data_IF_021790437131
#
_entry.id   IF_021790437131
#
_cell.length_a   1.000
_cell.length_b   1.000
_cell.length_c   1.000
_cell.angle_alpha   90.00
_cell.angle_beta   90.00
_cell.angle_gamma   90.00
#
_symmetry.space_group_name_H-M   'P 1'
#
loop_
_entity.id
_entity.type
_entity.pdbx_description
1 polymer ?
#
# COMPACT_ATOMS: atom_id res chain seq x y z
N UNK A 1 18.75 -8.64 72.63
CA UNK A 1 18.95 -7.91 71.10
C UNK A 1 19.75 -8.99 69.95
N UNK A 2 18.79 -9.55 69.48
CA UNK A 2 19.39 -10.40 68.29
C UNK A 2 18.15 -10.08 67.31
N UNK A 3 19.04 -8.94 65.95
CA UNK A 3 18.43 -8.53 64.91
C UNK A 3 18.61 -9.43 63.97
N UNK A 4 17.41 -10.09 63.59
CA UNK A 4 17.68 -11.14 62.31
C UNK A 4 16.90 -10.41 60.97
N UNK A 5 17.65 -9.52 59.94
CA UNK A 5 17.26 -9.05 58.58
C UNK A 5 16.47 -10.23 58.16
N UNK A 6 14.71 -9.84 57.31
CA UNK A 6 14.25 -10.14 56.66
C UNK A 6 14.54 -9.13 55.39
N UNK A 7 15.04 -10.33 54.45
CA UNK A 7 15.17 -9.45 53.06
C UNK A 7 13.96 -9.92 52.16
N UNK A 8 13.24 -8.71 52.01
CA UNK A 8 12.25 -8.72 51.20
C UNK A 8 12.77 -8.94 49.56
N UNK A 9 12.92 -9.84 48.87
CA UNK A 9 12.53 -10.03 47.63
C UNK A 9 11.60 -9.61 47.24
N UNK A 10 12.05 -8.19 46.60
CA UNK A 10 10.70 -7.54 45.29
C UNK A 10 10.68 -8.22 44.08
N UNK A 11 10.06 -8.88 43.97
CA UNK A 11 10.10 -9.53 42.28
C UNK A 11 9.21 -8.29 41.52
N UNK A 12 10.41 -7.82 40.54
CA UNK A 12 10.25 -6.87 39.49
C UNK A 12 9.76 -7.65 38.67
N UNK A 13 7.95 -7.84 38.62
CA UNK A 13 7.38 -8.54 37.24
C UNK A 13 7.85 -7.39 36.18
N UNK A 14 8.83 -7.70 35.26
CA UNK A 14 8.27 -6.72 34.27
C UNK A 14 7.35 -7.35 33.43
N UNK A 15 6.30 -6.39 33.31
CA UNK A 15 5.35 -6.56 32.48
C UNK A 15 5.93 -6.17 30.88
N UNK A 16 6.20 -7.55 30.27
CA UNK A 16 6.37 -6.85 29.13
C UNK A 16 4.99 -6.70 28.38
N UNK A 17 3.91 -5.90 28.27
CA UNK A 17 3.19 -5.17 27.50
C UNK A 17 3.51 -5.64 26.23
N UNK A 18 3.35 -6.64 25.49
CA UNK A 18 3.10 -6.96 24.00
C UNK A 18 2.09 -6.27 23.73
N UNK A 19 1.57 -5.33 23.73
CA UNK A 19 -0.03 -4.93 23.42
C UNK A 19 -0.48 -5.36 22.24
N UNK A 20 -1.33 -6.98 22.59
CA UNK A 20 -1.90 -7.17 21.79
C UNK A 20 -2.71 -6.31 20.75
N UNK A 21 -2.87 -5.88 19.66
CA UNK A 21 -4.17 -4.93 19.42
C UNK A 21 -5.38 -5.59 19.26
N UNK A 22 -6.52 -4.60 19.72
CA UNK A 22 -7.33 -5.64 19.65
C UNK A 22 -8.23 -6.06 18.37
N UNK A 23 -8.88 -7.47 17.76
CA UNK A 23 -9.39 -7.67 16.68
C UNK A 23 -10.68 -6.87 16.60
N UNK A 24 -11.02 -6.39 15.67
CA UNK A 24 -11.93 -5.46 14.84
C UNK A 24 -12.91 -6.61 15.35
N UNK A 25 -14.47 -5.86 15.64
CA UNK A 25 -15.83 -5.94 15.84
C UNK A 25 -16.29 -6.58 14.58
N UNK A 26 -16.26 -5.50 13.64
CA UNK A 26 -16.42 -5.88 12.41
C UNK A 26 -15.41 -5.53 11.14
N UNK A 27 -15.32 -5.56 10.32
CA UNK A 27 -15.04 -5.30 8.89
C UNK A 27 -15.84 -4.73 7.68
N UNK A 28 -14.88 -3.61 6.90
CA UNK A 28 -15.46 -3.22 5.68
C UNK A 28 -14.51 -4.05 4.59
N UNK A 29 -15.31 -4.26 3.56
CA UNK A 29 -14.58 -5.38 2.40
C UNK A 29 -14.45 -4.25 1.30
N UNK A 30 -12.99 -3.79 0.66
CA UNK A 30 -12.50 -3.31 -0.34
C UNK A 30 -12.83 -4.06 -1.48
N UNK A 31 -13.58 -3.53 -2.75
CA UNK A 31 -13.72 -4.54 -3.83
C UNK A 31 -12.85 -3.78 -4.85
N UNK A 32 -12.72 -5.07 -5.59
CA UNK A 32 -12.35 -4.46 -6.76
C UNK A 32 -12.34 -3.06 -7.70
N UNK A 33 -11.93 -2.24 -8.02
CA UNK A 33 -12.38 -1.27 -8.26
C UNK A 33 -12.71 -1.57 -10.26
N UNK A 34 -12.42 -2.77 -11.28
CA UNK A 34 -12.65 -2.70 -11.81
C UNK A 34 -14.27 -3.43 -12.00
N UNK A 35 -14.67 -3.68 -11.14
CA UNK A 35 -15.56 -4.92 -10.61
C UNK A 35 -17.33 -3.73 -10.10
N UNK A 36 -16.89 -2.55 -9.59
CA UNK A 36 -18.05 -1.64 -9.40
C UNK A 36 -18.80 -1.49 -10.37
N UNK A 37 -19.69 -0.97 -10.06
CA UNK A 37 -21.12 -0.30 -10.82
C UNK A 37 -20.98 0.89 -10.84
N UNK A 38 -21.73 1.35 -11.69
CA UNK A 38 -21.75 3.37 -12.02
C UNK A 38 -22.44 3.91 -10.78
N UNK A 39 -23.17 3.50 -10.15
CA UNK A 39 -23.67 3.88 -9.20
C UNK A 39 -22.67 3.74 -8.15
N UNK A 40 -21.89 3.31 -7.88
CA UNK A 40 -20.68 2.92 -6.80
C UNK A 40 -19.89 4.45 -7.40
N UNK A 41 -19.44 4.29 -8.04
CA UNK A 41 -18.59 5.34 -9.13
C UNK A 41 -19.22 6.85 -8.66
N UNK A 42 -20.31 6.80 -8.66
CA UNK A 42 -21.39 8.09 -8.39
C UNK A 42 -20.96 8.13 -7.07
N UNK A 43 -21.26 7.12 -6.44
CA UNK A 43 -21.31 7.85 -4.34
C UNK A 43 -19.52 8.16 -4.63
N UNK A 44 -18.60 7.48 -4.84
CA UNK A 44 -17.47 7.84 -4.72
C UNK A 44 -16.91 9.45 -5.35
N UNK A 45 -17.51 9.78 -6.54
CA UNK A 45 -17.54 10.90 -7.42
C UNK A 45 -18.21 12.55 -5.72
N UNK A 46 -19.54 11.84 -5.63
CA UNK A 46 -20.24 12.81 -4.73
C UNK A 46 -19.41 13.19 -3.84
N UNK A 47 -19.05 11.94 -3.27
CA UNK A 47 -18.11 12.24 -1.63
C UNK A 47 -16.70 13.04 -2.14
N UNK A 48 -15.91 12.83 -3.32
CA UNK A 48 -14.43 13.46 -3.67
C UNK A 48 -14.87 14.60 -3.88
N UNK A 49 -15.62 15.49 -4.45
CA UNK A 49 -16.30 17.08 -4.84
C UNK A 49 -16.47 17.28 -3.29
N UNK A 50 -17.62 16.75 -2.57
CA UNK A 50 -17.55 17.55 -1.31
C UNK A 50 -16.24 17.27 -0.50
N UNK A 51 -15.54 16.70 -0.58
CA UNK A 51 -13.96 16.48 0.16
C UNK A 51 -13.14 17.63 -0.38
N UNK A 52 -13.20 17.96 -1.33
CA UNK A 52 -12.67 19.28 -2.54
C UNK A 52 -12.78 20.03 -2.19
N UNK A 53 -14.05 20.43 -1.99
CA UNK A 53 -14.97 22.07 -1.36
C UNK A 53 -14.59 21.88 -0.04
N UNK A 54 -14.40 21.16 0.37
CA UNK A 54 -13.51 21.74 2.09
C UNK A 54 -12.49 21.19 2.41
N UNK A 55 -11.74 21.03 0.99
CA UNK A 55 -9.93 21.61 1.00
C UNK A 55 -9.55 19.90 1.13
N UNK A 56 -10.03 18.87 1.96
CA UNK A 56 -8.99 18.20 2.18
C UNK A 56 -8.35 16.92 0.88
N UNK A 57 -9.17 17.22 -0.61
CA UNK A 57 -8.06 16.71 -1.56
C UNK A 57 -6.53 17.18 -1.64
N UNK A 58 -6.38 18.62 -1.50
CA UNK A 58 -5.20 19.45 -1.37
C UNK A 58 -4.34 19.08 -0.25
N UNK A 59 -5.15 19.25 1.13
CA UNK A 59 -4.42 18.55 2.20
C UNK A 59 -3.81 17.17 1.83
N UNK A 60 -4.57 16.86 1.92
CA UNK A 60 -3.50 15.07 1.13
C UNK A 60 -2.35 15.37 0.08
N UNK A 61 -2.85 15.61 -0.50
CA UNK A 61 -1.28 15.97 -1.90
C UNK A 61 -0.22 17.13 -1.32
N UNK A 62 -0.93 17.86 -0.32
CA UNK A 62 0.45 18.59 0.57
C UNK A 62 0.85 17.78 1.67
N UNK A 63 0.16 16.99 2.07
CA UNK A 63 0.58 15.96 3.31
C UNK A 63 1.61 14.99 2.72
N UNK A 64 1.09 14.22 1.83
CA UNK A 64 2.76 13.67 1.06
C UNK A 64 3.32 14.46 0.62
N UNK A 65 3.64 15.63 -0.30
CA UNK A 65 4.60 15.91 -1.04
C UNK A 65 5.64 16.48 0.32
N UNK A 66 5.35 16.80 1.35
CA UNK A 66 6.22 17.58 2.65
C UNK A 66 6.18 16.12 3.13
N UNK A 67 6.30 15.16 3.52
CA UNK A 67 6.87 13.44 4.12
C UNK A 67 6.68 12.89 2.47
N UNK A 68 7.43 13.37 1.47
CA UNK A 68 7.66 12.42 0.29
C UNK A 68 9.11 11.73 0.49
N UNK A 69 10.53 12.52 1.29
CA UNK A 69 11.49 11.88 1.13
C UNK A 69 11.44 10.94 2.15
N UNK A 70 9.96 10.86 3.97
CA UNK A 70 10.58 9.94 4.49
C UNK A 70 9.99 9.16 4.70
N UNK A 71 8.59 8.77 3.32
CA UNK A 71 8.12 8.02 3.20
C UNK A 71 7.98 7.10 1.66
N UNK A 72 9.14 7.33 1.14
CA UNK A 72 9.59 6.50 -0.07
C UNK A 72 11.56 6.52 -0.06
N UNK A 73 11.60 5.24 -0.92
CA UNK A 73 13.34 4.46 -0.29
C UNK A 73 13.27 3.79 0.81
N UNK A 74 12.43 4.17 1.30
CA UNK A 74 12.45 3.26 2.90
C UNK A 74 11.07 2.36 3.34
N UNK A 75 11.48 1.55 4.77
CA UNK A 75 10.80 0.35 4.73
C UNK A 75 9.44 0.86 5.48
N UNK A 76 9.16 2.51 5.86
CA UNK A 76 8.11 3.22 6.32
C UNK A 76 6.99 2.90 5.41
N UNK A 77 7.49 2.99 3.79
CA UNK A 77 6.53 2.74 2.40
C UNK A 77 5.49 2.21 2.73
N UNK A 78 5.34 1.16 2.84
CA UNK A 78 3.77 0.12 3.09
C UNK A 78 3.02 0.32 4.25
N UNK A 79 3.62 0.83 5.40
CA UNK A 79 2.72 0.96 6.79
C UNK A 79 2.30 2.71 6.44
N UNK A 80 2.66 3.43 6.09
CA UNK A 80 2.51 4.78 5.83
C UNK A 80 1.35 4.88 4.61
N UNK A 81 1.92 4.57 3.78
CA UNK A 81 1.01 4.52 2.57
C UNK A 81 -0.37 3.50 2.96
N UNK A 82 -0.77 2.87 3.84
CA UNK A 82 -1.75 2.16 4.52
C UNK A 82 -2.61 3.09 5.33
N UNK A 83 -1.41 3.60 6.17
CA UNK A 83 -2.63 4.34 7.17
C UNK A 83 -2.76 5.56 6.45
N UNK A 84 -2.12 6.32 5.44
CA UNK A 84 -2.98 7.21 4.49
C UNK A 84 -3.93 7.11 3.84
N UNK A 85 -4.31 5.81 3.41
CA UNK A 85 -5.66 5.55 2.88
C UNK A 85 -6.67 5.52 3.79
N UNK A 86 -6.01 4.73 4.68
CA UNK A 86 -7.13 4.66 6.43
C UNK A 86 -7.72 6.27 6.40
N UNK A 87 -6.85 6.86 6.63
CA UNK A 87 -7.33 8.36 7.04
C UNK A 87 -7.97 9.49 5.70
N UNK A 88 -7.56 8.71 4.87
CA UNK A 88 -8.59 9.35 3.72
C UNK A 88 -9.87 8.61 3.63
N UNK A 89 -10.10 7.72 3.63
CA UNK A 89 -11.31 6.75 4.15
C UNK A 89 -11.93 7.36 5.50
N UNK A 90 -11.18 7.66 6.56
CA UNK A 90 -12.38 8.11 7.47
C UNK A 90 -12.61 9.56 7.59
N UNK A 91 -11.82 10.22 6.22
CA UNK A 91 -12.60 11.67 6.01
C UNK A 91 -13.62 11.50 4.90
N UNK A 92 -13.49 10.55 4.18
CA UNK A 92 -14.76 10.21 3.21
C UNK A 92 -15.95 9.52 4.19
N UNK A 93 -15.39 8.80 5.22
CA UNK A 93 -16.62 8.16 6.03
C UNK A 93 -17.70 9.33 6.56
N UNK A 94 -16.68 10.64 6.99
CA UNK A 94 -17.81 11.35 7.28
C UNK A 94 -18.74 12.18 6.84
N UNK A 95 -19.12 12.15 5.23
CA UNK A 95 -19.38 12.03 4.08
C UNK A 95 -20.74 10.98 3.75
N UNK A 96 -20.03 9.77 3.85
CA UNK A 96 -20.86 8.86 3.79
C UNK A 96 -20.17 7.99 4.39
N UNK A 97 -20.97 7.05 5.62
CA UNK A 97 -20.70 6.45 6.16
C UNK A 97 -20.27 4.85 5.61
N UNK A 98 -20.69 4.41 4.49
CA UNK A 98 -20.42 2.94 3.50
C UNK A 98 -19.29 3.25 3.01
N UNK A 99 -18.40 4.56 2.66
CA UNK A 99 -17.59 4.73 2.08
C UNK A 99 -16.04 3.69 1.86
N UNK A 100 -15.74 3.50 1.03
CA UNK A 100 -14.30 2.41 0.72
C UNK A 100 -13.61 2.92 -0.10
N UNK A 101 -12.23 3.23 0.20
CA UNK A 101 -11.67 3.06 -1.08
C UNK A 101 -11.44 1.91 -1.62
N UNK A 102 -12.13 1.58 -2.67
CA UNK A 102 -11.88 0.30 -3.96
C UNK A 102 -10.25 0.42 -4.05
N UNK A 103 -9.70 -1.09 -4.49
CA UNK A 103 -8.51 -1.26 -4.87
C UNK A 103 -8.43 -1.44 -6.52
N UNK A 104 -7.01 -0.83 -6.96
CA UNK A 104 -6.73 -0.80 -8.54
C UNK A 104 -5.84 -2.09 -8.39
N UNK A 105 -5.92 -2.77 -9.16
CA UNK A 105 -5.42 -4.05 -9.72
C UNK A 105 -4.61 -3.48 -11.04
N UNK A 106 -3.23 -2.78 -10.77
CA UNK A 106 -2.72 -2.23 -12.19
C UNK A 106 -2.26 -3.48 -13.03
N UNK A 107 -2.57 -5.22 -12.45
CA UNK A 107 -1.92 -5.73 -13.30
C UNK A 107 -3.11 -6.35 -14.32
N UNK A 108 -4.13 -6.03 -13.99
CA UNK A 108 -5.62 -7.01 -15.28
C UNK A 108 -5.49 -6.28 -16.54
N UNK A 109 -4.50 -5.02 -16.75
CA UNK A 109 -4.43 -4.04 -18.21
C UNK A 109 -3.19 -3.85 -18.36
N UNK A 110 -2.12 -4.59 -17.93
CA UNK A 110 -0.71 -4.09 -18.24
C UNK A 110 -0.04 -4.08 -19.39
N UNK A 111 -0.84 -4.84 -20.48
CA UNK A 111 -0.24 -4.39 -22.19
C UNK A 111 -0.98 -3.13 -22.82
N UNK A 112 -1.79 -2.93 -22.30
CA UNK A 112 -2.65 -1.46 -22.34
C UNK A 112 -3.32 -1.12 -21.28
N UNK A 113 -2.66 -0.36 -20.58
CA UNK A 113 -2.94 0.25 -19.34
C UNK A 113 -4.29 1.23 -19.57
N UNK A 114 -3.66 2.12 -20.58
CA UNK A 114 -5.14 3.13 -21.50
C UNK A 114 -6.57 2.76 -21.23
N UNK A 115 -6.99 1.27 -21.81
CA UNK A 115 -7.60 0.27 -22.25
C UNK A 115 -8.30 0.05 -20.78
N UNK A 116 -7.81 0.20 -19.96
CA UNK A 116 -8.24 -0.42 -18.26
C UNK A 116 -9.91 -0.14 -18.42
N UNK A 117 -10.94 -1.02 -17.88
CA UNK A 117 -12.07 -0.23 -17.17
C UNK A 117 -12.54 0.88 -16.21
N UNK A 118 -11.32 1.07 -15.55
CA UNK A 118 -11.22 2.36 -14.70
C UNK A 118 -10.68 3.55 -14.98
N UNK A 119 -9.95 3.64 -16.52
CA UNK A 119 -9.26 4.53 -17.32
C UNK A 119 -10.65 5.10 -17.95
N UNK A 120 -11.61 5.59 -17.70
CA UNK A 120 -12.91 5.51 -18.59
C UNK A 120 -13.09 6.85 -17.80
N UNK A 121 -14.61 7.50 -18.75
CA UNK A 121 -14.87 8.55 -18.16
C UNK A 121 -16.09 8.77 -17.09
N UNK A 122 -16.50 7.18 -17.32
CA UNK A 122 -17.42 6.29 -16.27
C UNK A 122 -16.81 5.95 -14.88
N UNK A 123 -15.32 6.12 -14.50
CA UNK A 123 -15.17 5.62 -13.31
C UNK A 123 -13.64 6.50 -13.07
N UNK A 124 -12.48 6.44 -13.04
CA UNK A 124 -11.35 7.59 -12.46
C UNK A 124 -11.04 8.44 -13.40
N UNK A 125 -11.38 8.46 -14.62
CA UNK A 125 -11.42 9.39 -15.90
C UNK A 125 -10.17 9.23 -16.95
N UNK A 126 -10.30 9.34 -17.87
CA UNK A 126 -9.06 9.21 -18.96
C UNK A 126 -7.81 10.12 -18.92
N UNK A 127 -7.22 10.44 -19.95
CA UNK A 127 -6.03 11.43 -19.96
C UNK A 127 -6.68 12.76 -19.67
N UNK A 128 -5.80 13.49 -19.05
CA UNK A 128 -5.57 15.03 -19.43
C UNK A 128 -5.73 15.57 -20.79
N UNK A 129 -6.64 16.58 -20.86
CA UNK A 129 -7.24 17.26 -22.52
C UNK A 129 -6.47 18.66 -22.24
N UNK A 130 -6.89 19.13 -23.60
CA UNK A 130 -5.98 20.59 -23.91
C UNK A 130 -4.67 20.64 -23.61
N UNK A 131 -4.28 21.91 -23.81
CA UNK A 131 -2.66 22.33 -23.23
C UNK A 131 -2.44 22.24 -22.10
N UNK A 132 -3.43 22.63 -21.22
CA UNK A 132 -3.44 22.43 -19.79
C UNK A 132 -3.64 21.00 -19.02
N UNK A 133 -3.63 19.91 -19.92
CA UNK A 133 -3.69 18.40 -19.33
C UNK A 133 -4.94 18.41 -18.24
N UNK A 134 -5.87 19.21 -18.48
CA UNK A 134 -6.68 18.92 -17.21
C UNK A 134 -8.15 17.79 -17.40
N UNK A 135 -7.79 17.36 -16.23
CA UNK A 135 -8.93 16.06 -16.05
C UNK A 135 -10.27 16.43 -16.38
N UNK A 136 -11.13 16.27 -17.29
CA UNK A 136 -12.57 16.35 -17.62
C UNK A 136 -13.36 15.78 -17.20
N UNK A 137 -13.13 14.61 -17.13
CA UNK A 137 -13.98 13.47 -17.02
C UNK A 137 -13.66 12.67 -15.55
N UNK A 138 -14.82 11.08 -15.08
CA UNK A 138 -14.43 10.82 -14.36
C UNK A 138 -14.66 11.23 -12.58
N UNK A 139 -14.38 10.26 -11.78
CA UNK A 139 -14.95 11.14 -10.15
C UNK A 139 -14.60 12.14 -10.05
N UNK A 140 -12.77 12.76 -10.45
CA UNK A 140 -12.58 14.11 -10.28
C UNK A 140 -12.86 15.00 -11.71
N UNK A 141 -13.60 14.70 -12.59
CA UNK A 141 -13.51 15.85 -13.70
C UNK A 141 -13.86 17.30 -13.04
N UNK A 142 -13.34 18.07 -13.58
CA UNK A 142 -12.83 19.62 -13.76
C UNK A 142 -12.76 20.25 -12.00
N UNK A 143 -11.83 19.07 -11.54
CA UNK A 143 -11.38 19.35 -10.12
C UNK A 143 -10.77 20.81 -9.56
N UNK A 144 -10.78 21.54 -9.34
CA UNK A 144 -9.93 22.53 -9.13
C UNK A 144 -9.13 22.19 -7.74
N UNK A 145 -8.11 22.38 -7.39
CA UNK A 145 -6.61 21.85 -6.66
C UNK A 145 -6.26 23.32 -6.22
N UNK A 146 -6.14 23.44 -4.90
CA UNK A 146 -5.56 24.93 -3.98
C UNK A 146 -3.73 24.67 -3.85
N UNK A 147 -3.29 23.21 -3.81
CA UNK A 147 -1.99 23.02 -3.83
C UNK A 147 -1.18 22.31 -5.06
N UNK A 148 -0.08 22.60 -5.12
CA UNK A 148 0.96 23.99 -4.80
C UNK A 148 0.64 25.43 -4.70
N UNK A 149 -0.46 25.19 -6.05
CA UNK A 149 -0.98 26.43 -6.80
C UNK A 149 -2.18 25.97 -7.11
N UNK A 150 -3.34 27.47 -7.49
CA UNK A 150 -4.53 27.13 -7.82
C UNK A 150 -4.31 26.23 -9.22
N UNK A 151 -4.81 24.97 -9.81
CA UNK A 151 -5.00 24.74 -10.97
C UNK A 151 -5.97 23.43 -11.01
N UNK A 152 -6.49 23.16 -12.27
CA UNK A 152 -6.86 21.97 -12.62
C UNK A 152 -6.61 20.64 -12.07
N UNK A 153 -7.02 19.39 -11.54
CA UNK A 153 -6.59 17.87 -11.44
C UNK A 153 -5.78 17.82 -13.29
N UNK A 154 -4.43 17.21 -13.36
CA UNK A 154 -3.86 17.09 -14.32
C UNK A 154 -3.62 15.58 -14.54
N UNK A 155 -3.59 15.38 -15.76
CA UNK A 155 -2.94 13.66 -16.03
C UNK A 155 -2.19 13.91 -17.56
N UNK A 156 -1.14 13.31 -17.59
CA UNK A 156 -0.71 13.31 -19.34
C UNK A 156 0.45 11.94 -19.50
N UNK A 157 -0.69 11.02 -20.10
CA UNK A 157 0.00 10.05 -20.25
C UNK A 157 1.15 9.77 -21.15
N UNK A 158 2.09 8.97 -20.47
CA UNK A 158 3.50 8.31 -21.08
C UNK A 158 3.87 8.25 -22.29
N UNK A 159 2.60 7.92 -22.91
CA UNK A 159 2.32 7.82 -24.28
C UNK A 159 1.16 8.36 -25.48
N UNK A 160 1.39 9.44 -24.96
CA UNK A 160 0.45 10.61 -25.82
C UNK A 160 -0.96 10.46 -25.40
N UNK A 161 -2.09 9.32 -25.77
CA UNK A 161 -3.00 8.99 -25.29
C UNK A 161 -3.01 7.78 -24.69
N UNK A 162 -2.29 6.77 -25.45
CA UNK A 162 -1.75 5.37 -24.54
C UNK A 162 -0.71 5.78 -23.29
N UNK A 163 -1.37 4.35 -22.56
CA UNK A 163 0.12 4.49 -21.58
C UNK A 163 0.76 3.84 -21.87
N UNK A 164 2.30 3.21 -21.75
CA UNK A 164 3.32 2.22 -22.14
C UNK A 164 2.70 0.87 -21.21
N UNK A 165 3.29 0.52 -21.03
CA UNK A 165 3.17 -1.68 -20.85
C UNK A 165 3.82 -0.99 -19.42
N UNK A 166 2.74 -1.40 -17.91
CA UNK A 166 3.12 -2.07 -17.07
C UNK A 166 3.87 -3.21 -16.89
N UNK A 167 4.39 -3.90 -15.76
CA UNK A 167 4.67 -4.79 -15.21
C UNK A 167 3.56 -5.87 -15.37
N UNK A 168 3.69 -7.20 -15.77
CA UNK A 168 3.13 -8.36 -16.14
C UNK A 168 2.81 -8.91 -14.66
N UNK A 169 1.40 -9.77 -14.30
CA UNK A 169 1.10 -10.39 -13.16
C UNK A 169 2.41 -11.52 -12.30
N UNK A 170 3.02 -12.34 -13.77
CA UNK A 170 4.33 -13.04 -14.14
C UNK A 170 5.19 -12.28 -12.64
N UNK A 171 5.78 -11.42 -13.15
CA UNK A 171 6.93 -10.51 -12.46
C UNK A 171 6.29 -10.34 -11.16
N UNK A 172 5.22 -9.96 -10.67
CA UNK A 172 4.65 -9.20 -9.29
C UNK A 172 3.95 -10.74 -8.50
N UNK A 173 3.97 -12.03 -9.70
CA UNK A 173 4.09 -12.82 -8.49
C UNK A 173 5.09 -13.82 -8.62
N UNK A 174 6.54 -13.66 -9.07
CA UNK A 174 7.74 -13.54 -8.89
C UNK A 174 8.37 -13.24 -7.57
N UNK A 175 8.34 -11.61 -7.32
CA UNK A 175 8.39 -11.08 -6.16
C UNK A 175 7.97 -11.29 -4.80
N UNK A 176 6.54 -11.82 -5.05
CA UNK A 176 6.00 -12.35 -3.74
C UNK A 176 6.60 -13.95 -3.38
N UNK A 177 7.36 -14.47 -4.63
CA UNK A 177 7.33 -15.63 -4.12
C UNK A 177 8.83 -15.99 -3.96
N UNK A 178 9.54 -14.61 -4.00
CA UNK A 178 11.08 -15.02 -3.93
C UNK A 178 11.48 -13.70 -3.08
N UNK A 179 10.63 -12.72 -2.43
CA UNK A 179 11.18 -12.03 -1.36
C UNK A 179 10.98 -12.32 -0.02
N UNK A 180 12.60 -12.40 0.28
CA UNK A 180 12.35 -12.68 1.98
C UNK A 180 11.94 -11.88 3.23
N UNK A 181 12.57 -11.11 3.26
CA UNK A 181 12.37 -9.86 3.75
C UNK A 181 11.23 -8.52 3.13
N UNK A 182 10.50 -7.87 4.21
CA UNK A 182 9.76 -6.63 3.36
C UNK A 182 10.42 -5.38 3.58
N UNK A 183 11.95 -5.53 2.87
CA UNK A 183 12.76 -4.43 2.50
C UNK A 183 12.93 -5.20 1.31
N UNK A 184 13.60 -6.15 0.29
CA UNK A 184 13.33 -6.72 -0.75
C UNK A 184 12.31 -6.21 -1.40
N UNK A 185 11.40 -6.70 -0.85
CA UNK A 185 9.61 -6.81 -1.48
C UNK A 185 9.59 -5.66 -1.54
N UNK A 186 9.46 -4.33 -0.73
CA UNK A 186 9.14 -2.69 -1.35
C UNK A 186 9.99 -2.35 -2.06
N UNK A 187 11.35 -2.51 -1.90
CA UNK A 187 12.32 -2.29 -3.37
C UNK A 187 11.58 -3.04 -4.63
N UNK A 188 11.40 -4.18 -4.56
CA UNK A 188 10.63 -4.92 -5.82
C UNK A 188 9.16 -3.87 -6.07
N UNK A 189 8.97 -3.78 -5.33
CA UNK A 189 7.28 -3.11 -5.62
C UNK A 189 7.58 -1.28 -6.00
N UNK A 190 8.18 -0.80 -5.33
CA UNK A 190 8.71 0.85 -5.13
C UNK A 190 9.21 0.55 -7.11
N UNK A 191 10.41 0.01 -7.04
CA UNK A 191 11.12 0.12 -8.42
C UNK A 191 10.18 -0.58 -9.62
N UNK A 192 9.18 -0.83 -9.21
CA UNK A 192 8.60 -1.26 -10.19
C UNK A 192 7.20 -0.93 -10.39
N UNK A 193 6.24 -1.52 -10.66
CA UNK A 193 4.54 -1.26 -10.86
C UNK A 193 4.10 0.09 -10.01
N UNK A 194 4.66 0.19 -9.50
CA UNK A 194 4.47 1.72 -8.48
C UNK A 194 4.74 2.44 -9.02
N UNK A 195 6.17 2.56 -9.44
CA UNK A 195 6.81 3.70 -10.51
C UNK A 195 6.06 3.46 -11.53
N UNK A 196 5.61 2.39 -12.53
CA UNK A 196 5.27 2.33 -13.69
C UNK A 196 3.73 2.94 -13.37
N UNK A 197 3.14 2.75 -12.68
CA UNK A 197 1.42 3.49 -12.30
C UNK A 197 2.15 4.73 -12.50
N UNK A 198 2.65 5.29 -11.56
CA UNK A 198 2.73 6.56 -11.25
C UNK A 198 2.94 7.77 -12.75
N UNK A 199 4.13 7.06 -13.29
CA UNK A 199 4.69 7.45 -14.79
C UNK A 199 3.60 7.43 -15.30
N UNK A 200 3.04 5.72 -15.61
CA UNK A 200 1.95 5.93 -16.60
C UNK A 200 0.90 6.66 -16.70
N UNK A 201 0.40 7.51 -15.76
CA UNK A 201 -0.89 8.03 -15.87
C UNK A 201 -0.12 9.89 -15.57
N UNK A 202 1.00 9.95 -14.98
CA UNK A 202 1.32 11.37 -14.70
C UNK A 202 1.03 12.60 -14.58
N UNK A 203 0.93 13.53 -14.82
CA UNK A 203 0.31 14.80 -14.55
C UNK A 203 0.48 15.29 -12.76
N UNK A 204 -0.37 14.71 -12.28
CA UNK A 204 -0.41 14.96 -10.49
C UNK A 204 0.62 13.61 -9.96
N UNK A 205 0.45 12.51 -10.84
CA UNK A 205 0.59 10.94 -10.57
C UNK A 205 2.19 10.85 -10.78
N UNK A 206 2.81 11.78 -11.40
CA UNK A 206 4.11 11.95 -11.31
C UNK A 206 5.55 13.16 -10.54
N UNK A 207 4.52 13.27 -9.54
CA UNK A 207 5.49 14.41 -8.48
C UNK A 207 4.69 13.85 -7.06
N UNK A 208 5.43 14.63 -6.11
CA UNK A 208 5.26 15.08 -4.55
C UNK A 208 3.74 14.70 -4.19
N UNK A 209 2.85 15.23 -4.66
CA UNK A 209 1.50 15.99 -4.60
C UNK A 209 -0.02 14.74 -5.13
N UNK A 210 0.81 13.48 -6.02
CA UNK A 210 0.15 12.93 -6.73
C UNK A 210 -1.08 12.08 -5.78
N UNK A 211 -1.19 12.28 -4.79
CA UNK A 211 -2.56 12.13 -3.58
C UNK A 211 -3.45 13.32 -3.83
N UNK A 212 -3.66 14.33 -4.74
CA UNK A 212 -4.40 15.07 -5.59
C UNK A 212 -5.59 14.05 -6.57
N UNK A 213 -5.28 13.03 -7.06
CA UNK A 213 -5.54 12.20 -7.87
C UNK A 213 -5.86 10.70 -7.17
N UNK A 214 -7.22 10.69 -6.98
CA UNK A 214 -8.43 8.93 -6.03
C UNK A 214 -7.12 7.92 -6.30
N UNK A 215 -6.77 7.96 -7.79
CA UNK A 215 -6.31 7.04 -8.47
C UNK A 215 -4.96 6.57 -7.50
N UNK A 216 -3.93 7.31 -6.94
CA UNK A 216 -3.24 7.02 -5.96
C UNK A 216 -3.92 5.78 -4.80
N UNK A 217 -4.85 6.76 -4.09
CA UNK A 217 -5.40 5.93 -3.01
C UNK A 217 -5.53 4.26 -3.30
N UNK A 218 -6.35 4.51 -4.85
CA UNK A 218 -6.85 2.98 -5.40
C UNK A 218 -5.43 2.39 -5.67
N UNK A 219 -4.42 2.80 -5.94
CA UNK A 219 -3.51 1.58 -6.53
C UNK A 219 -2.51 1.45 -5.13
N UNK A 220 -2.43 2.32 -4.23
CA UNK A 220 -1.49 2.15 -2.72
C UNK A 220 -2.66 1.10 -1.97
N UNK A 221 -3.94 0.68 -2.53
CA UNK A 221 -4.33 -0.44 -1.94
C UNK A 221 -4.15 -1.96 -2.65
N UNK A 222 -3.20 -1.96 -3.97
CA UNK A 222 -3.07 -3.40 -4.38
C UNK A 222 -1.87 -3.69 -3.27
N UNK A 223 -0.66 -3.30 -2.74
CA UNK A 223 0.22 -3.83 -2.30
C UNK A 223 -0.32 -4.85 -0.64
N UNK A 224 -0.55 -6.11 -1.49
CA UNK A 224 -0.28 -7.18 -0.34
C UNK A 224 0.63 -7.49 -0.40
N UNK A 225 1.80 -7.74 0.77
CA UNK A 225 2.50 -8.28 1.33
C UNK A 225 1.92 -10.04 1.59
N UNK A 226 2.30 -11.14 0.97
CA UNK A 226 1.66 -12.51 1.00
C UNK A 226 1.70 -12.83 2.36
N UNK A 227 0.71 -13.48 2.85
CA UNK A 227 0.37 -14.33 4.28
C UNK A 227 1.70 -14.75 4.61
N UNK A 228 2.94 -14.79 4.20
CA UNK A 228 4.03 -15.34 5.19
C UNK A 228 4.21 -14.45 6.16
N UNK A 229 4.67 -15.31 7.38
CA UNK A 229 4.79 -14.76 8.47
C UNK A 229 6.16 -13.38 8.53
N UNK A 230 6.81 -13.88 7.32
CA UNK A 230 8.31 -12.71 7.11
C UNK A 230 7.42 -11.51 6.83
N UNK A 231 6.67 -10.74 6.38
CA UNK A 231 6.36 -9.12 6.43
C UNK A 231 5.94 -8.85 7.24
N UNK A 232 6.31 -9.40 8.94
CA UNK A 232 5.95 -8.55 10.06
C UNK A 232 7.10 -8.46 10.51
N UNK A 233 8.24 -9.32 9.81
CA UNK A 233 9.55 -8.73 10.46
C UNK A 233 9.68 -6.91 10.40
N UNK A 234 9.31 -6.26 9.62
CA UNK A 234 9.51 -4.83 9.31
C UNK A 234 10.77 -4.64 9.49
N UNK A 235 11.91 -4.85 8.86
CA UNK A 235 13.87 -4.90 8.61
C UNK A 235 13.88 -3.86 7.98
N UNK A 236 14.87 -3.62 7.17
CA UNK A 236 16.03 -2.76 6.57
C UNK A 236 15.74 -1.31 7.37
N UNK A 237 15.80 -0.42 6.46
CA UNK A 237 16.37 0.77 6.90
C UNK A 237 14.69 1.68 6.87
N UNK A 238 14.33 2.42 7.96
CA UNK A 238 13.62 3.41 8.31
C UNK A 238 13.85 4.57 7.95
N UNK A 239 13.38 5.78 8.53
CA UNK A 239 13.36 6.97 8.40
C UNK A 239 14.66 7.68 9.45
N UNK A 240 14.50 6.80 10.49
CA UNK A 240 15.72 7.79 11.83
C UNK A 240 16.88 6.63 11.88
N UNK A 241 17.10 5.26 11.21
CA UNK A 241 17.85 4.20 11.38
C UNK A 241 17.25 2.89 10.66
N UNK A 242 17.80 2.09 11.51
CA UNK A 242 17.03 0.42 11.06
C UNK A 242 15.66 0.68 11.67
N UNK A 243 14.78 -0.58 10.97
CA UNK A 243 13.13 -0.53 11.08
C UNK A 243 13.12 -1.02 12.39
N UNK A 244 11.74 -0.56 12.81
CA UNK A 244 11.58 -0.88 14.13
C UNK A 244 9.70 -0.87 14.27
N UNK A 245 9.46 -1.71 14.45
CA UNK A 245 7.82 -1.48 14.55
C UNK A 245 7.35 -0.81 15.63
N UNK A 246 8.16 -0.19 16.86
CA UNK A 246 7.74 0.82 17.14
C UNK A 246 8.00 2.24 16.65
N UNK A 247 8.31 2.58 15.57
CA UNK A 247 8.87 3.24 14.49
C UNK A 247 7.44 4.21 14.63
N UNK A 248 7.38 5.73 14.44
CA UNK A 248 6.33 6.48 14.39
C UNK A 248 6.29 6.69 12.81
N UNK A 249 4.89 6.32 12.74
CA UNK A 249 4.25 7.25 11.11
C UNK A 249 4.41 8.30 11.08
N UNK A 250 5.24 8.77 9.68
CA UNK A 250 5.60 10.37 9.71
C UNK A 250 4.29 11.02 9.91
N UNK A 251 4.19 12.51 9.80
CA UNK A 251 2.37 12.87 10.03
C UNK A 251 2.67 14.23 9.77
N UNK A 252 2.24 14.85 9.13
CA UNK A 252 1.90 16.10 8.75
C UNK A 252 0.70 17.16 9.28
N UNK A 253 1.22 18.50 9.33
CA UNK A 253 0.32 19.14 9.77
C UNK A 253 -0.91 19.63 9.30
N UNK A 254 -1.07 19.10 8.09
CA UNK A 254 -2.37 19.02 7.05
C UNK A 254 -2.96 17.96 7.53
N UNK A 255 -2.16 16.86 7.70
CA UNK A 255 -3.00 15.56 7.69
C UNK A 255 -2.42 14.55 9.27
N UNK A 256 -2.40 14.48 10.24
CA UNK A 256 -2.05 14.41 11.16
C UNK A 256 -2.38 12.42 11.73
N UNK A 257 -1.66 11.97 11.89
CA UNK A 257 -1.68 10.51 12.40
C UNK A 257 -1.37 10.13 14.38
N UNK A 258 -1.79 11.16 14.88
CA UNK A 258 -2.01 11.15 15.85
C UNK A 258 -0.49 10.51 16.95
N UNK A 259 0.29 10.03 16.15
CA UNK A 259 1.78 9.25 17.11
C UNK A 259 1.55 8.04 17.01
N UNK A 260 0.65 7.35 15.63
CA UNK A 260 0.66 5.56 15.16
C UNK A 260 1.57 5.37 15.04
N UNK A 261 1.98 4.28 15.19
CA UNK A 261 3.71 3.22 15.18
C UNK A 261 2.99 2.26 13.83
N UNK A 262 3.97 1.87 13.51
CA UNK A 262 4.40 1.08 12.57
C UNK A 262 3.51 -0.11 12.98
N UNK A 263 3.81 -0.83 14.10
CA UNK A 263 3.11 -1.75 14.45
C UNK A 263 1.62 -1.81 14.20
N UNK A 264 1.23 -0.43 14.69
CA UNK A 264 -0.40 -0.63 14.29
C UNK A 264 -1.12 -0.89 13.12
N UNK A 265 -0.13 -0.82 12.34
CA UNK A 265 -0.73 -0.75 10.63
C UNK A 265 -0.14 -1.85 10.24
N UNK A 266 0.62 -3.19 10.96
CA UNK A 266 0.83 -4.50 9.75
C UNK A 266 0.21 -5.56 9.53
N UNK A 267 -1.25 -5.33 10.51
CA UNK A 267 -2.28 -6.78 10.56
C UNK A 267 -3.28 -6.00 10.19
N UNK A 268 -3.90 -6.90 9.13
CA UNK A 268 -5.31 -6.36 8.32
C UNK A 268 -5.94 -7.44 10.05
N UNK A 269 -7.47 -6.42 10.22
CA UNK A 269 -8.58 -7.00 11.23
C UNK A 269 -8.23 -6.33 12.57
N UNK A 270 -6.87 -5.91 12.88
CA UNK A 270 -6.56 -5.54 14.07
C UNK A 270 -5.88 -3.69 14.46
N UNK A 271 -6.67 -3.50 15.90
CA UNK A 271 -6.36 -1.89 15.57
C UNK A 271 -7.44 -1.40 14.84
N UNK A 272 -7.04 0.17 14.31
CA UNK A 272 -7.71 0.78 12.81
C UNK A 272 -7.98 0.39 11.94
N UNK A 273 -6.99 -1.18 11.69
CA UNK A 273 -6.85 -1.78 10.26
C UNK A 273 -8.10 -2.40 9.81
N UNK A 274 -9.39 -2.44 10.07
CA UNK A 274 -10.88 -2.78 10.19
C UNK A 274 -11.38 -3.23 8.88
N UNK A 275 -10.72 -3.41 7.80
CA UNK A 275 -10.83 -3.74 6.57
C UNK A 275 -10.31 -5.01 5.77
N UNK A 276 -10.68 -5.75 4.99
CA UNK A 276 -10.04 -6.82 3.90
C UNK A 276 -10.48 -6.40 2.54
N UNK A 277 -10.03 -7.41 1.94
CA UNK A 277 -10.33 -6.98 0.09
C UNK A 277 -11.15 -8.66 0.22
N UNK A 278 -12.15 -8.46 -1.04
CA UNK A 278 -12.78 -9.62 -1.67
C UNK A 278 -12.36 -10.44 -2.07
N UNK A 279 -10.95 -10.46 -2.23
CA UNK A 279 -10.45 -11.76 -2.94
C UNK A 279 -9.36 -12.38 -1.44
N UNK A 280 -9.24 -11.39 -0.67
CA UNK A 280 -8.38 -11.79 0.59
C UNK A 280 -9.21 -13.17 1.42
N UNK A 281 -8.30 -13.96 1.94
CA UNK A 281 -8.89 -14.77 2.92
C UNK A 281 -9.28 -14.27 4.39
N UNK A 282 -9.94 -14.72 5.46
CA UNK A 282 -10.39 -14.29 6.77
C UNK A 282 -9.15 -13.78 7.22
N UNK A 283 -9.21 -12.25 8.27
CA UNK A 283 -7.53 -12.48 8.65
C UNK A 283 -7.56 -13.39 10.08
N UNK A 284 -6.21 -13.57 10.34
CA UNK A 284 -5.52 -14.47 11.03
C UNK A 284 -6.32 -14.59 12.26
N UNK A 285 -6.62 -15.80 13.10
CA UNK A 285 -7.16 -15.35 14.19
C UNK A 285 -6.64 -15.22 15.45
N UNK A 286 -5.54 -15.14 15.59
CA UNK A 286 -4.75 -14.18 16.63
C UNK A 286 -3.37 -13.54 16.27
N UNK A 287 -3.27 -12.41 16.55
CA UNK A 287 -1.94 -11.38 16.24
C UNK A 287 -0.79 -12.16 16.53
N UNK A 288 -0.27 -12.08 15.59
CA UNK A 288 1.12 -12.37 15.25
C UNK A 288 1.85 -12.12 16.50
N UNK A 289 2.30 -12.86 17.33
CA UNK A 289 3.16 -12.68 18.60
C UNK A 289 4.34 -11.70 17.82
N UNK A 290 5.07 -11.09 17.89
CA UNK A 290 6.25 -10.30 17.37
C UNK A 290 7.45 -11.49 18.09
N UNK A 291 8.10 -12.11 17.69
CA UNK A 291 9.25 -12.66 18.16
C UNK A 291 10.19 -11.99 17.26
N UNK A 292 10.63 -11.09 17.42
CA UNK A 292 12.07 -10.76 16.77
C UNK A 292 12.85 -11.54 17.06
N UNK A 293 13.02 -12.48 16.63
CA UNK A 293 14.45 -13.60 16.05
C UNK A 293 14.88 -13.29 15.23
N UNK A 294 16.01 -12.04 15.10
CA UNK A 294 17.05 -12.07 13.86
C UNK A 294 17.56 -13.59 13.70
N UNK A 295 17.78 -13.89 12.46
CA UNK A 295 18.67 -15.03 12.48
C UNK A 295 19.78 -15.39 13.21
N UNK A 296 20.40 -15.90 13.79
CA UNK A 296 21.62 -15.83 14.40
C UNK A 296 22.87 -15.67 13.09
N UNK A 297 23.33 -15.15 12.62
CA UNK A 297 24.25 -15.04 11.60
C UNK A 297 25.42 -16.18 11.79
N UNK A 298 25.42 -17.31 12.21
CA UNK A 298 26.92 -18.56 12.25
C UNK A 298 27.40 -17.54 11.29
N UNK A 299 28.48 -17.13 11.49
CA UNK A 299 29.73 -16.74 10.71
C UNK A 299 31.34 -17.05 11.69
N UNK A 300 32.18 -17.50 10.97
CA UNK A 300 33.01 -17.94 11.79
C UNK A 300 33.57 -16.85 12.43
N UNK A 301 34.76 -16.98 13.68
CA UNK A 301 35.57 -16.46 14.11
C UNK A 301 36.68 -15.79 13.63
N UNK A 302 36.48 -14.05 13.34
CA UNK A 302 37.69 -13.68 13.27
C UNK A 302 38.45 -12.48 14.72
N UNK A 303 39.63 -12.82 14.41
CA UNK A 303 40.45 -12.46 15.79
C UNK A 303 40.45 -10.87 15.82
N UNK A 304 40.43 -10.53 17.68
CA UNK A 304 41.18 -9.73 18.30
C UNK A 304 41.66 -8.19 17.72
N UNK A 305 41.43 -7.40 17.98
CA UNK A 305 42.61 -6.58 18.26
C UNK A 305 41.75 -5.43 18.83
N UNK A 306 42.85 -4.55 19.95
CA UNK A 306 42.66 -4.03 21.13
C UNK A 306 42.16 -2.39 20.37
N UNK A 307 41.70 -1.36 21.67
CA UNK A 307 41.18 0.03 21.02
C UNK A 307 42.47 1.18 21.70
N UNK A 308 42.53 2.12 20.76
CA UNK A 308 43.18 3.09 20.87
C UNK A 308 41.93 3.93 21.45
N UNK A 309 42.42 4.74 22.57
CA UNK A 309 42.02 5.88 23.74
C UNK A 309 42.51 7.05 22.70
N UNK A 310 41.50 8.17 22.70
CA UNK A 310 41.56 9.47 23.58
C UNK A 310 40.27 10.18 23.81
N UNK A 311 40.49 10.78 24.89
CA UNK A 311 39.91 11.80 25.88
C UNK A 311 40.05 13.03 25.15
N UNK A 312 38.74 13.77 25.14
CA UNK A 312 39.35 15.05 25.26
C UNK A 312 38.01 16.25 26.06
N UNK A 313 38.05 16.17 27.05
CA UNK A 313 37.47 17.30 27.45
C UNK A 313 37.48 18.72 27.08
N UNK A 314 36.30 19.50 27.55
CA UNK A 314 36.69 21.09 27.79
C UNK A 314 35.24 21.59 27.42
N UNK A 315 34.53 22.45 27.89
CA UNK A 315 34.30 23.35 29.22
C UNK A 315 33.36 24.28 28.96
N UNK A 316 32.77 24.45 29.84
CA UNK A 316 31.38 25.12 29.79
C UNK A 316 31.26 27.15 30.00
N UNK A 317 30.56 27.99 30.54
CA UNK A 317 29.59 28.05 31.24
C UNK A 317 28.40 28.98 30.74
N UNK A 318 27.03 28.85 31.50
CA UNK A 318 26.11 29.74 31.89
C UNK A 318 25.53 30.38 31.45
N UNK A 319 24.27 30.44 31.78
CA UNK A 319 23.14 31.51 32.01
C UNK A 319 22.15 32.19 29.92
N UNK A 320 20.98 32.31 30.78
CA UNK A 320 20.29 33.44 31.37
C UNK A 320 18.75 32.74 31.33
N UNK A 321 17.78 32.81 32.09
CA UNK A 321 16.44 33.16 32.29
C UNK A 321 15.65 34.04 31.78
N UNK A 322 14.89 34.08 31.27
CA UNK A 322 13.62 35.08 31.10
C UNK A 322 12.40 33.92 31.12
N UNK A 323 11.21 33.97 31.43
CA UNK A 323 10.34 34.77 32.11
C UNK A 323 9.17 34.70 31.25
N UNK A 324 7.73 34.36 31.61
CA UNK A 324 6.69 34.47 30.55
C UNK A 324 6.21 36.06 30.31
N UNK A 325 5.23 36.19 29.37
CA UNK A 325 3.52 36.21 30.47
C UNK A 325 2.48 35.10 29.89
N UNK A 326 1.58 35.15 30.81
CA UNK A 326 0.15 34.62 30.47
C UNK A 326 -0.37 34.96 29.65
N UNK A 327 -1.30 34.95 28.89
CA UNK A 327 -2.47 35.62 28.42
C UNK A 327 -3.66 34.40 28.83
N UNK A 328 -4.66 35.22 28.83
CA UNK A 328 -6.32 34.09 29.89
C UNK A 328 -7.06 34.70 28.92
N UNK A 329 -8.04 33.75 28.98
CA UNK A 329 -9.77 33.85 28.83
C UNK A 329 -9.91 33.16 27.50
N UNK A 330 -11.12 32.25 27.37
CA UNK A 330 -12.31 32.00 27.68
C UNK A 330 -13.09 30.68 26.94
N UNK A 331 -14.11 30.26 27.99
CA UNK A 331 -15.05 29.21 27.78
C UNK A 331 -16.25 29.98 27.40
N UNK A 332 -16.67 29.56 26.28
CA UNK A 332 -17.81 29.30 26.09
C UNK A 332 -18.18 28.49 25.00
N UNK A 333 -18.84 27.39 25.47
CA UNK A 333 -20.15 27.42 25.40
C UNK A 333 -21.16 26.41 24.28
N UNK A 334 -21.22 25.29 24.67
CA UNK A 334 -22.34 24.50 23.58
C UNK A 334 -23.88 25.17 23.58
N UNK A 335 -24.45 24.55 22.57
CA UNK A 335 -25.77 24.06 22.67
C UNK A 335 -25.98 23.17 21.82
N UNK A 336 -26.58 21.98 23.16
CA UNK A 336 -27.69 21.13 22.72
C UNK A 336 -28.52 21.33 22.14
N UNK A 337 -28.70 20.46 20.74
CA UNK A 337 -30.38 20.59 20.81
C UNK A 337 -30.66 18.71 20.45
N UNK A 338 -31.22 18.42 21.57
CA UNK A 338 -32.08 17.18 21.56
C UNK A 338 -33.45 17.23 20.56
N UNK A 339 -33.65 16.14 19.92
CA UNK A 339 -35.06 15.71 18.79
C UNK A 339 -34.79 14.42 19.33
N UNK A 340 -35.77 13.55 19.69
CA UNK A 340 -36.28 12.10 19.96
C UNK A 340 -37.79 12.00 18.91
N UNK A 341 -37.90 10.64 18.99
CA UNK A 341 -37.70 9.97 17.47
C UNK A 341 -39.45 9.68 16.88
N UNK A 342 -39.11 9.96 15.30
CA UNK A 342 -40.80 9.35 15.01
C UNK A 342 -40.16 7.84 14.21
N UNK A 343 -41.17 7.05 14.77
CA UNK A 343 -41.64 5.87 14.33
C UNK A 343 -42.14 5.96 12.96
N UNK A 344 -41.66 5.45 11.62
CA UNK A 344 -42.35 4.74 11.00
C UNK A 344 -41.66 3.13 10.32
N UNK A 345 -42.57 1.89 10.75
CA UNK A 345 -42.91 1.35 9.86
C UNK A 345 -41.78 0.08 9.42
N UNK A 346 -42.26 -1.22 10.35
CA UNK A 346 -41.32 -2.40 9.45
C UNK A 346 -42.09 -2.93 8.64
N UNK A 347 -41.67 -3.46 6.97
CA UNK A 347 -42.20 -3.29 5.80
C UNK A 347 -41.08 -5.04 5.89
N UNK A 348 -41.41 -6.14 6.00
CA UNK A 348 -40.81 -7.67 5.52
C UNK A 348 -40.15 -7.65 4.39
N UNK A 349 -39.04 -7.75 4.27
CA UNK A 349 -38.21 -8.50 2.95
C UNK A 349 -38.51 -9.74 3.21
N UNK A 350 -38.70 -10.29 2.24
CA UNK A 350 -38.72 -11.66 1.87
C UNK A 350 -37.46 -11.93 1.64
N UNK A 351 -37.42 -13.60 2.43
CA UNK A 351 -36.01 -14.08 2.50
C UNK A 351 -35.55 -14.54 1.29
N UNK A 352 -34.33 -12.97 0.70
CA UNK A 352 -33.32 -14.00 -0.16
C UNK A 352 -32.65 -15.49 -0.13
N UNK A 353 -33.49 -15.66 -1.62
CA UNK A 353 -32.71 -17.59 -1.71
C UNK A 353 -31.15 -16.96 -1.62
N UNK A 354 -30.04 -18.12 -1.33
CA UNK A 354 -28.65 -17.98 -1.25
C UNK A 354 -28.03 -17.63 -2.70
N UNK A 355 -27.71 -16.72 -3.55
CA UNK A 355 -27.24 -16.59 -4.80
C UNK A 355 -26.05 -17.31 -4.34
N UNK A 356 -25.43 -18.20 -5.28
CA UNK A 356 -24.40 -18.53 -5.49
C UNK A 356 -23.25 -17.81 -6.47
N UNK A 357 -22.28 -17.10 -5.61
CA UNK A 357 -21.72 -16.41 -6.76
C UNK A 357 -20.32 -17.22 -7.30
N UNK A 358 -21.23 -16.67 -8.58
CA UNK A 358 -20.19 -16.94 -10.09
C UNK A 358 -19.05 -15.77 -10.01
N UNK A 359 -18.14 -16.14 -9.54
CA UNK A 359 -16.93 -15.22 -9.67
C UNK A 359 -15.47 -15.72 -9.54
N UNK A 360 -15.39 -16.66 -10.44
CA UNK A 360 -13.63 -17.31 -10.42
C UNK A 360 -13.24 -16.83 -11.15
N UNK A 361 -12.60 -15.60 -11.67
CA UNK A 361 -12.03 -15.21 -12.44
C UNK A 361 -10.11 -14.79 -12.33
N UNK A 362 -9.80 -14.44 -11.23
CA UNK A 362 -8.55 -14.59 -10.43
C UNK A 362 -8.43 -15.49 -10.02
N UNK A 363 -8.88 -16.74 -9.69
CA UNK A 363 -8.44 -18.23 -8.94
C UNK A 363 -8.42 -18.74 -9.94
N UNK A 364 -9.13 -18.95 -11.24
CA UNK A 364 -9.08 -19.64 -12.36
C UNK A 364 -7.59 -18.68 -13.49
N UNK A 365 -7.73 -18.16 -13.07
CA UNK A 365 -6.33 -17.33 -14.20
C UNK A 365 -5.45 -17.59 -13.30
N UNK A 366 -5.04 -17.69 -11.91
CA UNK A 366 -3.90 -17.79 -11.12
C UNK A 366 -3.41 -19.43 -11.27
N UNK A 367 -5.02 -20.60 -11.40
CA UNK A 367 -4.54 -21.87 -10.94
C UNK A 367 -4.16 -22.41 -12.98
N UNK A 368 -4.27 -21.29 -13.77
CA UNK A 368 -4.13 -21.46 -15.06
C UNK A 368 -2.30 -20.68 -15.45
N UNK A 369 -2.19 -19.80 -14.68
CA UNK A 369 -1.13 -19.10 -14.39
C UNK A 369 0.10 -20.34 -13.87
N UNK A 370 -0.31 -20.96 -12.83
CA UNK A 370 0.56 -22.30 -12.08
C UNK A 370 0.52 -23.71 -13.23
N UNK A 371 -0.68 -23.96 -13.56
CA UNK A 371 0.14 -25.09 -14.37
C UNK A 371 0.56 -24.53 -15.82
N UNK A 372 0.34 -23.79 -16.27
CA UNK A 372 1.35 -23.69 -17.40
C UNK A 372 2.54 -22.95 -17.75
N UNK A 373 3.11 -22.44 -15.83
CA UNK A 373 4.44 -22.10 -15.40
C UNK A 373 5.05 -23.40 -15.17
N UNK A 374 4.77 -24.54 -14.50
CA UNK A 374 4.73 -25.95 -13.97
C UNK A 374 5.04 -27.12 -15.57
N UNK A 375 4.73 -26.83 -16.87
CA UNK A 375 4.82 -27.31 -18.01
C UNK A 375 5.81 -27.08 -18.71
N UNK A 376 6.18 -25.58 -18.56
CA UNK A 376 7.35 -24.80 -19.73
C UNK A 376 8.28 -24.35 -19.02
N UNK A 377 8.90 -24.68 -17.37
CA UNK A 377 9.51 -24.26 -16.85
C UNK A 377 11.31 -24.78 -16.63
N UNK A 378 11.64 -25.92 -17.41
CA UNK A 378 12.76 -26.47 -17.03
C UNK A 378 13.51 -26.27 -15.86
N UNK A 379 14.90 -26.34 -15.88
CA UNK A 379 15.55 -25.92 -14.30
C UNK A 379 15.81 -24.23 -14.45
N UNK A 380 15.92 -23.28 -15.38
CA UNK A 380 16.50 -22.26 -14.96
C UNK A 380 15.25 -20.41 -14.13
N UNK A 381 13.78 -21.39 -14.38
CA UNK A 381 12.58 -20.45 -14.24
C UNK A 381 12.40 -20.69 -12.45
N UNK A 382 12.67 -22.07 -11.76
CA UNK A 382 12.68 -22.50 -10.35
C UNK A 382 13.14 -21.31 -9.88
N UNK A 383 14.28 -20.82 -10.18
CA UNK A 383 15.16 -19.21 -9.36
C UNK A 383 13.92 -18.05 -8.92
N UNK A 384 12.82 -18.15 -10.07
CA UNK A 384 12.16 -16.33 -10.51
C UNK A 384 10.57 -17.37 -9.66
N UNK A 385 10.20 -18.37 -9.47
CA UNK A 385 9.14 -18.88 -9.10
C UNK A 385 9.66 -20.46 -7.91
N UNK A 386 10.30 -20.09 -6.86
CA UNK A 386 10.68 -21.13 -6.15
C UNK A 386 9.53 -22.24 -5.75
N UNK A 387 8.08 -21.98 -5.60
CA UNK A 387 7.28 -22.89 -5.37
C UNK A 387 6.44 -23.82 -5.99
N UNK A 388 6.86 -23.82 -7.34
CA UNK A 388 6.76 -24.98 -8.22
C UNK A 388 7.69 -26.17 -7.90
N UNK A 389 8.97 -25.98 -7.90
CA UNK A 389 9.82 -26.82 -7.29
C UNK A 389 10.00 -27.64 -6.12
N UNK A 390 9.01 -27.41 -5.38
CA UNK A 390 8.93 -28.07 -3.97
C UNK A 390 7.33 -28.68 -3.93
N UNK A 391 6.63 -29.15 -4.79
CA UNK A 391 5.61 -29.59 -4.70
C UNK A 391 5.05 -29.63 -3.85
N UNK A 392 4.48 -27.94 -3.21
CA UNK A 392 3.60 -27.73 -2.44
C UNK A 392 2.18 -27.09 -3.17
N UNK A 393 1.95 -27.13 -4.37
CA UNK A 393 0.75 -26.93 -5.36
C UNK A 393 0.55 -28.34 -5.65
N UNK A 394 -0.40 -29.09 -4.98
CA UNK A 394 -1.23 -29.99 -5.93
C UNK A 394 -2.46 -29.25 -6.43
N UNK A 395 -2.42 -29.24 -8.03
CA UNK A 395 -3.35 -28.72 -8.75
C UNK A 395 -4.63 -29.99 -8.69
N UNK A 396 -5.65 -29.65 -7.78
CA UNK A 396 -6.95 -30.07 -7.99
C UNK A 396 -7.50 -29.65 -9.61
N UNK A 397 -7.70 -30.82 -10.32
CA UNK A 397 -8.19 -30.41 -11.56
C UNK A 397 -9.88 -30.65 -11.07
N UNK A 398 -10.40 -29.34 -11.09
CA UNK A 398 -12.22 -29.57 -11.65
C UNK A 398 -12.21 -29.16 -12.73
N UNK A 399 -12.48 -30.15 -13.25
CA UNK A 399 -13.04 -29.78 -15.06
C UNK A 399 -13.78 -28.97 -14.96
N UNK A 400 -13.58 -28.18 -15.88
CA UNK A 400 -13.99 -26.93 -16.30
C UNK A 400 -13.68 -26.80 -17.75
N UNK A 401 -15.23 -26.21 -18.43
CA UNK A 401 -15.40 -26.45 -20.12
C UNK A 401 -14.23 -24.52 -20.38
N UNK A 402 -13.71 -24.93 -21.27
CA UNK A 402 -12.86 -23.80 -21.62
C UNK A 402 -13.64 -22.79 -22.42
N UNK A 403 -13.92 -21.53 -22.55
CA UNK A 403 -14.03 -20.41 -22.97
C UNK A 403 -12.98 -20.54 -24.03
N UNK A 404 -13.65 -20.89 -25.41
CA UNK A 404 -12.06 -20.20 -26.59
C UNK A 404 -11.43 -18.99 -26.53
N UNK A 405 -10.55 -18.97 -25.92
CA UNK A 405 -9.75 -17.78 -25.56
C UNK A 405 -9.30 -17.33 -27.32
N UNK A 406 -10.08 -17.09 -28.43
CA UNK A 406 -9.51 -16.70 -29.72
C UNK A 406 -8.33 -15.88 -29.73
N UNK A 407 -7.40 -16.06 -28.99
CA UNK A 407 -6.45 -15.51 -29.42
C UNK A 407 -5.53 -16.03 -27.86
N UNK A 408 -4.59 -16.84 -27.97
CA UNK A 408 -3.40 -16.75 -27.13
C UNK A 408 -2.39 -15.43 -27.66
N UNK A 409 -1.88 -14.85 -26.10
CA UNK A 409 -1.55 -13.52 -26.58
C UNK A 409 -0.05 -13.39 -27.05
N UNK A 410 0.09 -12.14 -27.47
CA UNK A 410 1.53 -11.69 -27.76
C UNK A 410 2.87 -12.14 -27.01
N UNK A 411 4.34 -11.70 -27.29
CA UNK A 411 4.88 -12.11 -26.36
C UNK A 411 4.92 -11.14 -25.04
N UNK A 412 4.97 -11.87 -23.98
CA UNK A 412 5.02 -10.99 -22.77
C UNK A 412 5.56 -9.29 -22.41
N UNK A 413 5.31 -8.09 -22.93
CA UNK A 413 6.19 -6.89 -22.70
C UNK A 413 7.16 -6.58 -22.08
N UNK A 414 8.51 -5.73 -22.23
CA UNK A 414 9.30 -5.90 -21.32
C UNK A 414 9.11 -4.46 -20.70
N UNK A 415 9.31 -4.89 -19.11
CA UNK A 415 8.58 -3.95 -18.17
C UNK A 415 9.43 -2.29 -18.51
N UNK A 416 8.61 -1.16 -18.34
CA UNK A 416 9.16 0.30 -18.73
C UNK A 416 10.01 0.94 -17.95
N UNK A 417 11.45 1.64 -17.75
CA UNK A 417 12.36 1.89 -17.03
C UNK A 417 11.29 3.18 -16.27
N UNK A 418 11.94 3.50 -15.22
CA UNK A 418 11.85 4.60 -14.41
C UNK A 418 12.36 5.64 -14.99
N UNK A 419 12.02 6.76 -14.54
CA UNK A 419 12.70 7.89 -15.22
C UNK A 419 13.95 8.56 -14.09
N UNK A 420 15.09 8.99 -14.55
CA UNK A 420 15.92 9.51 -14.01
C UNK A 420 15.52 10.95 -12.70
N UNK A 421 14.78 11.74 -13.58
CA UNK A 421 14.05 12.36 -12.63
C UNK A 421 13.35 11.92 -11.39
N UNK A 422 12.73 10.73 -11.72
CA UNK A 422 11.34 10.08 -10.79
C UNK A 422 12.30 9.02 -9.74
N UNK A 423 13.97 8.42 -10.35
CA UNK A 423 14.69 7.78 -9.19
C UNK A 423 15.57 9.29 -8.43
N UNK A 424 15.62 10.41 -8.84
CA UNK A 424 16.26 11.70 -8.35
C UNK A 424 15.55 12.12 -7.49
N UNK A 425 14.11 12.05 -7.37
CA UNK A 425 12.63 12.19 -6.75
C UNK A 425 12.39 12.07 -5.57
N UNK A 426 12.72 10.46 -5.65
CA UNK A 426 12.79 9.23 -4.57
C UNK A 426 14.07 9.37 -3.66
N UNK A 427 15.31 9.16 -4.28
CA UNK A 427 16.42 9.69 -3.94
C UNK A 427 16.67 8.46 -3.71
N UNK A 428 16.69 7.38 -4.91
CA UNK A 428 16.82 5.52 -4.63
C UNK A 428 18.44 5.74 -5.42
N UNK A 429 18.70 4.70 -5.17
CA UNK A 429 20.38 4.30 -5.92
C UNK A 429 19.93 4.13 -7.30
N UNK A 430 20.67 4.60 -8.40
CA UNK A 430 20.14 4.23 -9.60
C UNK A 430 20.76 3.10 -9.85
N UNK A 431 22.13 2.22 -9.22
CA UNK A 431 22.29 1.24 -9.81
C UNK A 431 21.52 0.61 -9.47
N UNK A 432 21.01 0.41 -8.04
CA UNK A 432 20.01 -0.77 -7.43
C UNK A 432 18.81 -0.89 -8.44
N UNK A 433 18.07 0.15 -8.63
CA UNK A 433 16.89 0.72 -9.52
C UNK A 433 17.26 -0.33 -11.28
N UNK A 434 18.32 0.03 -11.41
CA UNK A 434 18.82 -1.07 -12.78
C UNK A 434 19.06 -2.25 -12.60
N UNK A 435 19.48 -2.67 -11.18
CA UNK A 435 19.38 -4.26 -11.22
C UNK A 435 18.01 -4.83 -10.91
N UNK A 436 17.44 -4.21 -10.25
CA UNK A 436 16.05 -4.48 -10.67
C UNK A 436 14.85 -4.91 -11.88
N UNK A 437 15.32 -3.84 -12.27
CA UNK A 437 14.81 -3.56 -13.99
C UNK A 437 15.27 -4.95 -14.62
N UNK A 438 16.96 -5.14 -14.58
CA UNK A 438 17.53 -6.07 -15.20
C UNK A 438 16.73 -7.44 -15.12
N UNK A 439 16.50 -7.83 -13.57
CA UNK A 439 15.80 -8.99 -13.07
C UNK A 439 14.74 -9.28 -13.73
N UNK A 440 13.79 -7.91 -14.18
CA UNK A 440 12.34 -8.16 -14.33
C UNK A 440 12.27 -8.35 -15.99
N UNK A 441 13.05 -7.80 -16.66
CA UNK A 441 13.69 -8.26 -18.08
C UNK A 441 13.94 -9.83 -17.82
N UNK A 442 15.13 -9.90 -17.67
CA UNK A 442 15.00 -11.78 -17.59
C UNK A 442 14.40 -12.56 -17.41
N UNK A 443 13.02 -12.08 -16.29
CA UNK A 443 12.19 -12.91 -16.12
C UNK A 443 11.12 -13.31 -17.59
N UNK A 444 10.77 -11.90 -18.06
CA UNK A 444 10.15 -12.17 -19.58
C UNK A 444 11.08 -12.87 -20.82
N UNK A 445 12.45 -12.51 -20.44
CA UNK A 445 13.10 -13.30 -21.39
C UNK A 445 13.00 -14.63 -21.37
N UNK A 446 13.12 -15.31 -20.58
CA UNK A 446 13.10 -16.46 -19.62
C UNK A 446 11.79 -17.17 -20.17
N UNK A 447 10.65 -16.34 -19.75
CA UNK A 447 9.12 -16.57 -19.69
C UNK A 447 8.84 -16.89 -21.77
N UNK A 448 9.20 -15.40 -22.67
CA UNK A 448 9.15 -15.27 -23.77
C UNK A 448 9.57 -16.45 -24.52
N UNK A 449 10.27 -16.53 -24.29
CA UNK A 449 11.71 -17.76 -25.07
C UNK A 449 11.25 -18.91 -24.27
N UNK A 450 10.09 -19.23 -23.60
CA UNK A 450 9.74 -20.66 -23.47
C UNK A 450 8.53 -21.20 -23.86
N UNK A 451 8.19 -22.19 -23.59
CA UNK A 451 6.65 -22.71 -24.10
C UNK A 451 5.53 -22.07 -23.16
N UNK A 452 5.45 -20.97 -22.72
CA UNK A 452 4.65 -20.66 -21.48
C UNK A 452 3.81 -19.34 -22.62
N UNK A 453 2.76 -19.55 -22.84
CA UNK A 453 1.95 -18.32 -22.78
C UNK A 453 1.00 -17.69 -21.92
N UNK A 454 1.55 -16.42 -21.92
CA UNK A 454 0.93 -15.74 -20.68
C UNK A 454 -0.64 -15.36 -20.88
N UNK A 455 -2.12 -15.63 -19.96
CA UNK A 455 -2.98 -15.83 -19.73
C UNK A 455 -3.96 -14.48 -20.17
N UNK A 456 -2.91 -13.49 -19.63
CA UNK A 456 -3.91 -12.04 -19.83
C UNK A 456 -3.32 -11.18 -20.70
#
# INVERSE_FOLDING_TARGET
>A
MKITSGVTLIALATLAAGQSLQRCSGSHTRPNAARMSSAQWQSIATVLRQMNEDGWIARFGQAHDQLFSQVHGNTVFFPFHRRFVLEFENVARTYDPSFVVPYFDATESYRDPASHPLLTAGALGTNGQSTDRCLVNGVQANTQLSYPSSHCLRRNYNNGNSINPWYAPEIITSYIQTSQTLADFRENIEYSIHGAVHLGLAGEMDTGYAAHDFTFHAASCQYRPPVHNSYMTYDGSGPSGPAQLSDAIPSASSIAFNGDRVSSMMVLGYGEVCYNYDTSPAPPSSYPGGAASAPQQNGPAAAAQQPIDNQGQSGGPSNNAAQQPAANQGSRGRPSNTAAPQQQQQQQQPAARPFLPSGSSNLASRVLESTGLSNALGGDVSRFFPSFGSGLFRVHRRGYKEKPATSCGDPIPFPPRLTPEWIAMHKFDPDRVEEFHKNACQIVEVLNNSTYTSPY
#
